data_IF_925874095366
#
_entry.id   IF_925874095366
#
_cell.length_a   1.000
_cell.length_b   1.000
_cell.length_c   1.000
_cell.angle_alpha   90.00
_cell.angle_beta   90.00
_cell.angle_gamma   90.00
#
_symmetry.space_group_name_H-M   'P 1'
#
loop_
_entity.id
_entity.type
_entity.pdbx_description
1 polymer ?
#
# COMPACT_ATOMS: atom_id res chain seq x y z
N UNK A 1 0.29 11.92 -18.35
CA UNK A 1 0.37 12.38 -20.07
C UNK A 1 1.57 13.49 -20.47
N UNK A 2 2.35 13.81 -19.59
CA UNK A 2 3.48 14.67 -19.71
C UNK A 2 4.61 13.40 -20.11
N UNK A 3 4.59 12.50 -19.28
CA UNK A 3 5.72 11.15 -19.33
C UNK A 3 5.74 10.23 -20.86
N UNK A 4 5.71 10.30 -21.86
CA UNK A 4 5.34 9.84 -23.10
C UNK A 4 5.24 8.60 -22.91
N UNK A 5 4.81 7.83 -23.94
CA UNK A 5 5.09 6.21 -23.94
C UNK A 5 6.25 6.05 -24.46
N UNK A 6 6.79 5.22 -24.56
CA UNK A 6 8.12 4.91 -25.45
C UNK A 6 7.81 3.66 -26.65
N UNK A 7 8.46 4.61 -27.16
CA UNK A 7 8.32 3.40 -28.46
C UNK A 7 10.11 4.09 -29.23
N UNK A 8 10.45 2.87 -30.02
CA UNK A 8 12.20 3.24 -29.72
C UNK A 8 12.11 3.88 -31.29
N UNK A 9 11.01 3.88 -32.37
CA UNK A 9 10.96 4.41 -33.59
C UNK A 9 10.12 6.30 -33.18
N UNK A 10 9.82 6.39 -32.33
CA UNK A 10 9.02 7.39 -31.85
C UNK A 10 7.20 7.38 -32.72
N UNK A 11 6.46 8.50 -32.39
CA UNK A 11 5.21 7.90 -32.98
C UNK A 11 4.96 8.57 -34.54
N UNK A 12 4.45 7.15 -35.38
CA UNK A 12 4.80 7.18 -36.54
C UNK A 12 3.67 6.89 -37.50
N UNK A 13 2.60 7.73 -36.53
CA UNK A 13 0.99 7.95 -37.07
C UNK A 13 0.23 9.18 -36.16
N UNK A 14 -0.70 9.76 -36.55
CA UNK A 14 -1.45 10.87 -35.97
C UNK A 14 -2.56 10.20 -35.17
N UNK A 15 -2.76 9.85 -33.69
CA UNK A 15 -3.90 8.90 -33.40
C UNK A 15 -5.26 9.49 -33.66
N UNK A 16 -6.08 8.43 -34.03
CA UNK A 16 -7.35 9.02 -34.41
C UNK A 16 -8.36 9.73 -33.76
N UNK A 17 -8.19 10.08 -32.78
CA UNK A 17 -9.13 10.80 -31.75
C UNK A 17 -8.49 11.92 -31.02
N UNK A 18 -7.09 12.01 -31.31
CA UNK A 18 -6.36 13.15 -30.80
C UNK A 18 -7.24 14.69 -30.25
N UNK A 19 -8.26 15.00 -30.97
CA UNK A 19 -8.57 16.09 -30.09
C UNK A 19 -9.72 15.68 -29.28
N UNK A 20 -10.16 14.49 -29.12
CA UNK A 20 -11.27 14.08 -27.97
C UNK A 20 -10.52 13.50 -26.82
N UNK A 21 -9.58 12.69 -27.22
CA UNK A 21 -8.91 12.00 -25.84
C UNK A 21 -7.62 12.84 -25.40
N UNK A 22 -7.16 12.35 -24.13
CA UNK A 22 -6.24 13.32 -23.47
C UNK A 22 -4.61 12.79 -24.76
N UNK A 23 -4.08 13.18 -24.62
CA UNK A 23 -2.90 13.57 -26.15
C UNK A 23 -2.42 11.92 -25.19
N UNK A 24 -2.32 11.12 -26.67
CA UNK A 24 -1.59 9.93 -26.73
C UNK A 24 -0.13 10.37 -27.63
N UNK A 25 0.83 10.18 -26.58
CA UNK A 25 1.94 10.53 -27.12
C UNK A 25 2.99 9.23 -27.29
N UNK A 26 3.45 8.92 -28.33
CA UNK A 26 5.13 7.85 -28.05
C UNK A 26 6.28 8.35 -28.84
N UNK A 27 7.25 8.61 -27.93
CA UNK A 27 8.53 9.16 -28.07
C UNK A 27 9.33 8.21 -27.91
N UNK A 28 10.71 8.17 -28.66
CA UNK A 28 11.83 7.49 -28.16
C UNK A 28 12.30 7.79 -26.65
N UNK A 29 12.35 9.06 -25.72
CA UNK A 29 12.51 9.26 -24.52
C UNK A 29 11.37 8.87 -23.57
N UNK A 30 10.32 8.26 -23.74
CA UNK A 30 9.03 8.10 -23.39
C UNK A 30 9.42 7.25 -22.32
N UNK A 31 8.74 6.77 -20.83
CA UNK A 31 8.68 6.59 -19.31
C UNK A 31 8.09 6.17 -19.33
N UNK A 32 6.63 5.57 -20.17
CA UNK A 32 5.51 4.61 -19.68
C UNK A 32 5.78 3.02 -20.85
N UNK A 33 5.86 2.12 -20.24
CA UNK A 33 6.07 0.91 -21.20
C UNK A 33 4.48 0.48 -21.43
N UNK A 34 4.17 0.69 -22.60
CA UNK A 34 2.64 -0.37 -22.74
C UNK A 34 3.23 -2.02 -23.36
N UNK A 35 2.92 -2.75 -22.45
CA UNK A 35 3.22 -4.18 -23.27
C UNK A 35 1.40 -5.10 -22.90
N UNK A 36 0.52 -3.87 -23.48
CA UNK A 36 -0.34 -4.92 -23.41
C UNK A 36 -1.28 -5.53 -22.42
N UNK A 37 -2.23 -6.53 -22.53
CA UNK A 37 -2.85 -7.27 -21.32
C UNK A 37 -1.93 -8.49 -21.10
N UNK A 38 -0.43 -8.16 -20.63
CA UNK A 38 0.07 -9.53 -20.39
C UNK A 38 0.95 -9.07 -18.72
N UNK A 39 0.33 -9.75 -18.00
CA UNK A 39 0.90 -9.45 -16.15
C UNK A 39 2.56 -9.86 -16.16
N UNK A 40 2.23 -11.29 -16.88
CA UNK A 40 3.97 -11.98 -16.58
C UNK A 40 4.99 -10.92 -17.65
N UNK A 41 4.86 -10.17 -19.02
CA UNK A 41 5.67 -9.38 -19.48
C UNK A 41 6.19 -8.31 -18.68
N UNK A 42 5.07 -7.65 -18.58
CA UNK A 42 5.14 -6.58 -17.44
C UNK A 42 5.74 -6.87 -16.34
N UNK A 43 5.47 -7.87 -15.60
CA UNK A 43 6.64 -7.87 -14.45
C UNK A 43 8.13 -8.46 -14.91
N UNK A 44 8.07 -9.09 -16.18
CA UNK A 44 9.42 -9.29 -16.18
C UNK A 44 10.42 -8.12 -17.14
N UNK A 45 9.29 -6.99 -17.58
CA UNK A 45 10.08 -5.76 -17.83
C UNK A 45 10.11 -4.86 -16.66
N UNK A 46 9.46 -5.23 -15.24
CA UNK A 46 9.65 -4.41 -14.31
C UNK A 46 10.83 -5.16 -13.43
N UNK A 47 11.25 -6.21 -13.69
CA UNK A 47 12.08 -7.08 -12.86
C UNK A 47 13.43 -6.75 -14.07
N UNK A 48 13.10 -6.82 -14.95
CA UNK A 48 14.45 -6.58 -15.04
C UNK A 48 15.06 -4.91 -15.68
N UNK A 49 14.13 -3.99 -15.33
CA UNK A 49 14.54 -2.53 -15.16
C UNK A 49 14.90 -2.63 -12.99
N UNK A 50 14.05 -3.07 -12.53
CA UNK A 50 14.54 -3.12 -10.65
C UNK A 50 15.61 -3.97 -10.64
N UNK A 51 16.62 -4.68 -11.52
CA UNK A 51 17.64 -5.29 -11.34
C UNK A 51 18.83 -4.65 -12.28
N UNK A 52 19.01 -3.55 -12.71
CA UNK A 52 19.13 -3.45 -14.23
C UNK A 52 20.40 -2.43 -13.35
N UNK A 53 20.16 -1.96 -12.07
CA UNK A 53 21.51 -0.97 -11.18
C UNK A 53 22.87 -2.07 -11.12
N UNK A 54 22.53 -3.54 -10.65
CA UNK A 54 23.28 -4.64 -10.94
C UNK A 54 23.87 -4.88 -12.34
N UNK A 55 23.27 -5.25 -13.60
CA UNK A 55 23.78 -6.10 -14.52
C UNK A 55 24.03 -4.65 -15.23
N UNK A 56 23.66 -3.40 -15.65
CA UNK A 56 24.42 -2.22 -16.43
C UNK A 56 24.56 -1.11 -15.33
N UNK A 57 24.74 -1.27 -13.94
CA UNK A 57 25.17 0.36 -13.50
C UNK A 57 24.06 1.36 -13.53
N UNK A 58 23.12 1.08 -13.88
CA UNK A 58 22.44 2.30 -14.50
C UNK A 58 20.81 1.98 -13.23
N UNK A 59 20.41 3.38 -12.63
CA UNK A 59 19.40 2.74 -11.41
C UNK A 59 18.22 3.51 -12.03
N UNK A 60 17.42 2.26 -12.06
CA UNK A 60 15.79 2.45 -12.80
C UNK A 60 14.48 2.23 -11.66
N UNK A 61 13.91 3.33 -11.71
CA UNK A 61 12.73 2.98 -10.78
C UNK A 61 11.63 2.66 -11.68
N UNK A 62 11.28 1.21 -11.66
CA UNK A 62 10.23 0.56 -12.04
C UNK A 62 8.88 0.72 -11.40
N UNK A 63 7.61 1.74 -11.85
CA UNK A 63 6.57 1.11 -11.12
C UNK A 63 5.16 0.49 -12.27
N UNK A 64 4.61 -1.06 -11.57
CA UNK A 64 4.28 -1.35 -12.21
C UNK A 64 2.70 -1.28 -11.91
N UNK A 65 1.82 -0.96 -12.57
CA UNK A 65 0.82 -1.03 -12.66
C UNK A 65 -0.33 -1.74 -12.86
N UNK A 66 -1.01 -2.54 -11.81
CA UNK A 66 -1.95 -3.75 -12.82
C UNK A 66 -3.66 -4.14 -11.71
N UNK A 67 -4.38 -4.43 -11.82
CA UNK A 67 -5.38 -4.86 -11.08
C UNK A 67 -5.08 -6.00 -10.01
N UNK A 68 -5.44 -5.41 -8.64
CA UNK A 68 -4.59 -5.75 -7.51
C UNK A 68 -5.86 -7.62 -7.53
N UNK A 69 -6.81 -7.72 -7.77
CA UNK A 69 -7.26 -9.32 -7.91
C UNK A 69 -6.12 -9.62 -9.03
N UNK A 70 -5.77 -9.50 -10.02
CA UNK A 70 -5.21 -10.62 -11.03
C UNK A 70 -3.52 -10.60 -10.81
N UNK A 71 -2.55 -9.38 -10.00
CA UNK A 71 -1.38 -9.37 -9.94
C UNK A 71 -0.78 -10.32 -9.09
N UNK A 72 -1.07 -10.73 -8.22
CA UNK A 72 -0.24 -11.81 -7.08
C UNK A 72 -0.47 -13.01 -7.87
N UNK A 73 -2.01 -13.29 -8.15
CA UNK A 73 -2.87 -14.67 -8.62
C UNK A 73 -1.90 -15.28 -10.20
N UNK A 74 -1.13 -13.37 -10.86
CA UNK A 74 -0.39 -14.43 -12.23
C UNK A 74 0.54 -13.86 -12.00
N UNK A 75 1.39 -13.62 -10.86
CA UNK A 75 2.84 -13.10 -11.31
C UNK A 75 3.73 -13.47 -9.91
N UNK A 76 3.02 -14.49 -8.90
CA UNK A 76 3.50 -14.83 -8.04
C UNK A 76 4.73 -15.23 -8.00
N UNK A 77 5.12 -15.91 -8.84
CA UNK A 77 6.58 -16.59 -9.31
C UNK A 77 7.17 -15.50 -9.65
N UNK A 78 7.08 -15.04 -10.39
CA UNK A 78 8.08 -13.50 -10.56
C UNK A 78 8.47 -12.79 -9.66
N UNK A 79 7.13 -12.71 -8.50
CA UNK A 79 7.31 -11.73 -7.17
C UNK A 79 8.45 -12.17 -6.38
N UNK A 80 8.61 -13.48 -6.40
CA UNK A 80 9.03 -14.32 -5.32
C UNK A 80 10.46 -14.21 -6.42
N UNK A 81 10.91 -14.66 -7.54
CA UNK A 81 12.24 -14.23 -8.28
C UNK A 81 12.48 -12.75 -8.23
N UNK A 82 11.87 -12.02 -8.44
CA UNK A 82 12.10 -10.66 -8.32
C UNK A 82 12.43 -10.32 -6.66
N UNK A 83 12.09 -11.16 -6.08
CA UNK A 83 12.59 -10.68 -4.58
C UNK A 83 14.18 -11.50 -4.51
N UNK A 84 13.97 -12.90 -4.76
CA UNK A 84 15.46 -13.34 -5.11
C UNK A 84 16.68 -12.70 -6.07
N UNK A 85 16.55 -11.92 -7.09
CA UNK A 85 17.14 -11.35 -7.83
C UNK A 85 17.77 -9.71 -6.88
N UNK A 86 16.76 -9.33 -6.35
CA UNK A 86 16.79 -8.07 -5.19
C UNK A 86 16.69 -6.87 -6.24
N UNK A 87 15.37 -7.31 -7.21
CA UNK A 87 15.03 -5.97 -7.71
C UNK A 87 14.18 -4.45 -6.51
N UNK A 88 14.33 -3.68 -7.38
CA UNK A 88 13.99 -3.16 -6.16
C UNK A 88 12.42 -1.96 -7.56
N UNK A 89 11.53 -1.64 -6.77
CA UNK A 89 10.62 -0.80 -7.44
C UNK A 89 9.48 -0.91 -6.83
N UNK A 90 7.88 -0.36 -7.51
CA UNK A 90 6.69 -0.85 -6.79
C UNK A 90 5.71 -1.59 -7.69
N UNK A 91 5.55 -2.23 -7.22
CA UNK A 91 4.10 -3.16 -7.18
C UNK A 91 2.48 -1.95 -7.07
N UNK A 92 2.28 -1.37 -8.12
CA UNK A 92 0.86 -1.04 -7.56
C UNK A 92 -0.71 -1.93 -8.21
N UNK A 93 -0.84 -2.11 -6.92
CA UNK A 93 -2.11 -3.04 -6.98
C UNK A 93 -3.84 -1.97 -7.31
N UNK A 94 -3.92 -1.66 -8.62
CA UNK A 94 -4.93 -0.60 -8.81
C UNK A 94 -6.06 -1.16 -8.72
N UNK A 95 -7.18 0.05 -8.33
CA UNK A 95 -8.91 -0.72 -8.18
C UNK A 95 -8.76 -1.78 -6.98
N UNK A 96 -8.64 -1.65 -6.15
CA UNK A 96 -7.76 -2.37 -4.54
C UNK A 96 -9.50 -2.41 -3.60
N UNK A 97 -9.59 -3.77 -3.30
CA UNK A 97 -10.17 -4.16 -2.43
C UNK A 97 -11.44 -5.06 -2.87
N UNK A 98 -12.81 -4.75 -2.03
CA UNK A 98 -13.98 -5.37 -2.59
C UNK A 98 -15.26 -4.28 -2.32
N UNK A 99 -15.22 -3.36 -1.53
CA UNK A 99 -15.94 -2.45 -0.96
C UNK A 99 -16.47 -1.73 -2.17
N UNK A 100 -15.95 -0.80 -2.69
CA UNK A 100 -15.72 0.58 -3.82
C UNK A 100 -15.90 -0.73 -5.62
N UNK A 101 -15.70 -2.19 -5.35
CA UNK A 101 -15.94 -2.98 -6.63
C UNK A 101 -16.84 -3.53 -6.93
N UNK A 102 -18.18 -3.33 -6.51
CA UNK A 102 -19.09 -4.30 -6.60
C UNK A 102 -19.76 -3.97 -7.64
N UNK A 103 -19.90 -2.75 -8.43
CA UNK A 103 -20.23 -2.97 -9.84
C UNK A 103 -19.55 -3.37 -10.60
N UNK A 104 -18.13 -3.43 -10.52
CA UNK A 104 -17.39 -4.91 -11.43
C UNK A 104 -17.48 -6.03 -11.17
N UNK A 105 -18.21 -6.42 -10.00
CA UNK A 105 -18.53 -7.96 -10.01
C UNK A 105 -17.52 -8.62 -9.62
N UNK A 106 -17.94 -9.52 -9.15
CA UNK A 106 -16.72 -10.25 -8.16
C UNK A 106 -14.93 -10.49 -8.33
N UNK A 107 -15.24 -10.72 -9.60
CA UNK A 107 -13.46 -11.13 -10.26
C UNK A 107 -12.81 -10.20 -10.05
N UNK A 108 -13.35 -8.95 -9.84
CA UNK A 108 -12.32 -7.87 -9.50
C UNK A 108 -12.10 -7.31 -8.10
N UNK A 109 -12.96 -7.79 -7.03
CA UNK A 109 -13.14 -8.12 -6.14
C UNK A 109 -11.72 -8.57 -4.93
N UNK A 110 -10.41 -8.06 -4.97
CA UNK A 110 -9.89 -8.90 -4.14
C UNK A 110 -9.15 -8.68 -2.82
N UNK A 111 -9.39 -9.83 -1.94
CA UNK A 111 -9.20 -9.92 -0.54
C UNK A 111 -7.95 -10.49 0.16
N UNK A 112 -7.24 -10.65 -1.13
CA UNK A 112 -6.27 -11.71 -0.77
C UNK A 112 -4.58 -11.40 -1.31
N UNK A 113 -4.35 -10.46 -1.99
CA UNK A 113 -3.52 -9.45 -2.69
C UNK A 113 -2.36 -9.53 -1.50
N UNK A 114 -2.81 -9.08 -0.19
CA UNK A 114 -1.81 -8.59 0.67
C UNK A 114 -1.34 -9.64 1.44
N UNK A 115 -2.16 -10.74 2.32
CA UNK A 115 -1.63 -11.76 2.14
C UNK A 115 -0.82 -13.00 1.50
N UNK A 116 -0.88 -12.63 0.36
CA UNK A 116 -0.01 -13.35 -0.71
C UNK A 116 1.36 -12.85 -0.78
N UNK A 117 1.50 -11.08 -0.64
CA UNK A 117 2.45 -10.43 -0.43
C UNK A 117 3.35 -10.57 0.76
N UNK A 118 2.61 -10.66 1.85
CA UNK A 118 3.41 -11.40 3.29
C UNK A 118 3.79 -12.15 3.21
N UNK A 119 3.88 -13.46 1.92
CA UNK A 119 4.71 -14.73 1.95
C UNK A 119 6.22 -14.32 1.51
N UNK A 120 6.40 -13.10 0.77
CA UNK A 120 7.85 -12.64 0.14
C UNK A 120 8.72 -11.76 1.14
N UNK A 121 9.95 -12.73 1.99
CA UNK A 121 10.21 -11.93 2.67
C UNK A 121 10.61 -10.53 2.91
N UNK A 122 11.25 -9.74 1.75
CA UNK A 122 11.82 -8.15 1.23
C UNK A 122 10.26 -7.68 0.35
N UNK A 123 9.24 -8.10 0.22
CA UNK A 123 8.36 -7.46 -0.03
C UNK A 123 7.62 -6.81 1.11
N UNK A 124 7.64 -5.54 0.98
CA UNK A 124 6.91 -4.45 2.05
C UNK A 124 5.56 -3.95 1.41
N UNK A 125 4.35 -4.26 2.31
CA UNK A 125 2.97 -3.81 1.40
C UNK A 125 1.93 -3.24 2.29
N UNK A 126 1.67 -2.20 1.82
CA UNK A 126 0.70 -1.07 2.00
C UNK A 126 -0.59 -0.88 1.89
N UNK A 127 -1.88 -0.52 2.55
CA UNK A 127 -2.95 -0.45 1.90
C UNK A 127 -3.35 0.96 2.42
N UNK A 128 -2.99 2.19 1.94
CA UNK A 128 -2.99 3.44 2.03
C UNK A 128 -4.50 3.57 1.97
N UNK A 129 -5.34 5.14 2.44
CA UNK A 129 -6.28 5.10 2.51
C UNK A 129 -6.64 6.95 2.06
N UNK A 130 -5.06 7.80 2.09
CA UNK A 130 -5.07 9.12 2.08
C UNK A 130 -4.00 9.63 0.83
N UNK A 131 -3.60 10.29 0.23
CA UNK A 131 -2.54 10.23 -0.62
C UNK A 131 -1.54 10.47 -0.02
N UNK A 132 -1.33 11.07 1.05
CA UNK A 132 -0.06 12.05 2.07
C UNK A 132 0.50 10.64 2.98
N UNK A 133 -0.53 9.63 2.90
CA UNK A 133 -0.39 8.16 3.65
C UNK A 133 0.93 7.35 2.00
N UNK A 134 0.27 7.70 1.06
CA UNK A 134 0.82 7.04 -0.56
C UNK A 134 2.09 7.60 -0.47
N UNK A 135 2.23 9.41 -0.04
CA UNK A 135 3.21 10.02 -0.66
C UNK A 135 4.53 9.96 0.40
N UNK A 136 4.16 9.72 1.92
CA UNK A 136 5.21 9.50 2.84
C UNK A 136 5.76 7.96 2.65
N UNK A 137 4.92 6.92 2.16
CA UNK A 137 5.66 5.46 1.84
C UNK A 137 6.13 5.67 0.39
N UNK A 138 6.11 6.28 -0.58
CA UNK A 138 6.59 6.40 -1.61
C UNK A 138 8.04 7.25 -1.37
N UNK A 139 8.36 8.11 -1.05
CA UNK A 139 9.29 8.86 0.06
C UNK A 139 10.19 8.12 0.39
N UNK A 140 9.54 7.25 1.15
CA UNK A 140 10.38 6.68 2.37
C UNK A 140 10.45 5.11 1.53
N UNK A 141 10.34 4.44 0.60
CA UNK A 141 10.26 3.24 -0.49
C UNK A 141 11.42 3.49 -1.63
N UNK A 142 11.90 4.58 -1.80
CA UNK A 142 12.50 5.71 -2.52
C UNK A 142 13.83 5.41 -1.82
N UNK A 143 13.85 6.20 -0.69
CA UNK A 143 14.85 6.12 0.04
C UNK A 143 15.81 4.86 0.72
N UNK A 144 14.76 4.19 0.48
CA UNK A 144 15.35 2.89 1.54
C UNK A 144 15.85 2.06 0.12
N UNK A 145 15.37 1.28 -1.21
CA UNK A 145 15.53 1.21 -2.05
C UNK A 145 16.78 1.83 -2.67
N UNK A 146 17.00 3.03 -2.42
CA UNK A 146 17.89 3.87 -3.83
C UNK A 146 18.75 4.77 -2.68
N UNK A 147 18.74 5.32 -1.97
CA UNK A 147 19.81 6.00 -1.15
C UNK A 147 20.53 4.77 -0.06
N UNK A 148 19.26 3.84 0.69
CA UNK A 148 20.21 3.02 1.34
C UNK A 148 20.34 1.34 1.14
N UNK A 149 19.91 1.45 -0.28
CA UNK A 149 20.67 -0.17 -0.96
C UNK A 149 19.85 -1.29 -0.53
N UNK A 150 18.85 -1.03 0.62
CA UNK A 150 18.24 -1.69 0.87
C UNK A 150 17.40 -2.90 -0.07
N UNK A 151 17.72 -4.18 -0.02
CA UNK A 151 16.89 -5.37 -0.31
C UNK A 151 15.50 -5.34 -0.48
N UNK A 152 15.18 -4.01 -0.69
CA UNK A 152 13.10 -5.20 -0.78
C UNK A 152 12.66 -4.14 -1.75
N UNK A 153 11.79 -4.77 -1.96
CA UNK A 153 10.17 -3.55 -3.20
C UNK A 153 9.07 -3.64 -2.50
N UNK A 154 8.18 -2.50 -3.28
CA UNK A 154 7.33 -2.21 -2.60
C UNK A 154 5.73 -2.92 -3.00
N UNK A 155 5.02 -3.05 -2.83
CA UNK A 155 3.51 -3.38 -3.02
C UNK A 155 2.18 -2.84 -1.93
N UNK A 156 1.89 -1.66 -2.95
CA UNK A 156 0.52 -1.20 -2.73
C UNK A 156 -0.13 -0.89 -3.26
N UNK A 157 -1.14 -1.18 -2.26
CA UNK A 157 -2.89 -0.78 -2.96
C UNK A 157 -3.32 0.29 -3.29
N UNK A 158 -4.19 0.46 -4.35
CA UNK A 158 -4.80 2.15 -4.32
C UNK A 158 -6.30 1.72 -4.88
N UNK A 159 -7.14 2.66 -4.30
CA UNK A 159 -8.19 3.12 -4.87
C UNK A 159 -8.83 3.49 -6.22
N UNK A 160 -9.93 2.59 -6.96
CA UNK A 160 -10.66 3.82 -7.63
C UNK A 160 -11.96 4.44 -7.39
N UNK A 161 -11.99 5.13 -6.46
CA UNK A 161 -13.06 5.91 -5.99
C UNK A 161 -12.00 7.54 -5.75
N UNK A 162 -13.25 8.95 -6.41
CA UNK A 162 -13.33 9.94 -5.81
C UNK A 162 -13.26 9.92 -4.71
N UNK A 163 -12.51 10.74 -3.50
CA UNK A 163 -13.00 11.17 -1.71
C UNK A 163 -12.26 12.35 -1.71
N UNK A 164 -12.75 13.02 -0.29
CA UNK A 164 -12.14 14.14 -0.08
C UNK A 164 -11.15 13.65 0.70
N UNK A 165 -9.75 14.22 0.69
CA UNK A 165 -8.75 13.77 1.55
C UNK A 165 -8.34 14.55 2.45
N UNK A 166 -8.22 14.51 3.84
CA UNK A 166 -8.06 15.54 4.75
C UNK A 166 -6.68 15.66 4.59
N UNK A 167 -6.26 16.85 5.88
CA UNK A 167 -4.77 17.37 5.85
C UNK A 167 -4.15 16.19 6.50
N UNK A 168 -2.42 15.76 6.45
CA UNK A 168 -2.17 15.19 7.21
C UNK A 168 -2.00 15.46 8.34
N UNK A 169 -2.13 14.91 9.18
CA UNK A 169 -2.34 15.08 10.84
C UNK A 169 -0.45 15.41 11.33
N UNK A 170 -0.56 16.16 12.33
CA UNK A 170 0.90 16.43 12.75
C UNK A 170 1.68 15.06 13.04
N UNK A 171 3.22 14.73 13.11
CA UNK A 171 3.87 13.96 13.58
C UNK A 171 3.33 12.51 13.51
N UNK A 172 2.81 11.98 12.40
CA UNK A 172 1.58 10.82 12.11
C UNK A 172 2.94 10.12 11.02
N UNK A 173 4.00 10.46 10.36
CA UNK A 173 4.78 9.93 8.89
C UNK A 173 5.46 8.54 9.86
N UNK A 174 6.16 8.28 10.74
CA UNK A 174 6.48 7.19 11.87
C UNK A 174 5.54 6.25 11.92
N UNK A 175 4.27 6.40 12.03
CA UNK A 175 3.24 5.74 12.67
C UNK A 175 2.80 5.12 10.85
N UNK A 176 2.13 6.30 10.01
CA UNK A 176 2.31 5.81 8.59
C UNK A 176 3.37 4.32 7.90
N UNK A 177 4.80 4.37 8.72
CA UNK A 177 5.36 3.65 8.10
C UNK A 177 5.67 2.59 9.17
N UNK A 178 5.01 2.54 10.52
CA UNK A 178 4.99 1.50 10.91
C UNK A 178 3.81 0.57 11.14
N UNK A 179 2.40 1.10 9.89
CA UNK A 179 1.63 0.64 9.87
C UNK A 179 0.10 0.94 10.53
N UNK A 180 0.50 1.65 11.36
CA UNK A 180 -1.01 2.56 11.82
C UNK A 180 -0.76 3.86 12.74
N UNK A 181 -1.28 4.77 12.62
CA UNK A 181 -1.64 6.40 13.32
C UNK A 181 -2.64 6.38 14.04
N UNK A 182 -3.19 7.05 15.32
CA UNK A 182 -4.45 7.63 15.34
C UNK A 182 -4.85 8.63 14.53
N UNK A 183 -5.75 8.75 13.50
CA UNK A 183 -5.76 9.73 12.67
C UNK A 183 -7.14 10.83 13.53
N UNK A 184 -8.44 10.01 14.26
CA UNK A 184 -9.36 11.23 14.76
C UNK A 184 -9.51 10.86 16.40
N UNK A 185 -10.17 11.46 16.70
CA UNK A 185 -10.27 10.91 18.60
C UNK A 185 -11.97 12.06 19.10
N UNK A 186 -12.77 11.32 19.41
CA UNK A 186 -14.23 11.79 19.84
C UNK A 186 -13.96 12.03 21.67
N UNK A 187 -14.83 12.97 22.53
CA UNK A 187 -14.49 12.86 23.29
C UNK A 187 -15.64 13.57 23.89
N UNK A 188 -15.79 13.53 25.06
CA UNK A 188 -16.94 13.96 25.95
C UNK A 188 -18.12 12.57 26.52
N UNK A 189 -17.78 11.43 26.51
CA UNK A 189 -19.16 10.56 27.17
C UNK A 189 -18.44 10.15 28.18
N UNK A 190 -18.95 9.88 29.40
CA UNK A 190 -18.13 9.28 30.63
C UNK A 190 -18.00 7.77 30.71
N UNK A 191 -18.41 6.64 29.88
CA UNK A 191 -18.67 5.68 30.19
C UNK A 191 -18.39 4.58 29.55
N UNK A 192 -18.38 5.01 28.13
CA UNK A 192 -17.85 4.26 26.53
C UNK A 192 -17.13 4.72 25.71
N UNK A 193 -15.94 3.98 25.56
CA UNK A 193 -14.93 4.10 24.81
C UNK A 193 -14.85 2.79 23.77
N UNK A 194 -14.54 3.32 22.39
CA UNK A 194 -14.14 2.22 21.83
C UNK A 194 -12.74 2.73 20.94
N UNK A 195 -11.88 1.73 20.64
CA UNK A 195 -10.95 1.75 19.03
C UNK A 195 -11.09 1.10 17.99
N UNK A 196 -11.61 1.81 16.83
CA UNK A 196 -11.62 1.71 15.88
C UNK A 196 -10.35 1.75 14.56
N UNK A 197 -9.96 0.39 14.01
CA UNK A 197 -8.96 0.21 13.50
C UNK A 197 -9.77 0.00 11.59
N UNK A 198 -9.38 0.97 10.56
CA UNK A 198 -9.29 0.80 9.39
C UNK A 198 -8.59 0.62 8.39
N UNK A 199 -8.08 0.20 7.12
CA UNK A 199 -7.07 0.23 6.12
C UNK A 199 -8.19 0.86 4.73
N UNK A 200 -6.99 1.43 3.65
CA UNK A 200 -7.86 1.12 2.74
C UNK A 200 -9.06 2.30 2.69
N UNK A 201 -10.31 1.59 1.90
CA UNK A 201 -11.59 1.61 2.06
C UNK A 201 -12.32 2.09 3.04
N UNK A 202 -12.07 0.83 3.89
CA UNK A 202 -12.89 0.59 5.23
C UNK A 202 -12.47 1.55 6.20
N UNK A 203 -11.11 2.14 6.21
CA UNK A 203 -10.92 3.70 7.11
C UNK A 203 -12.02 4.58 7.47
N UNK A 204 -12.39 5.13 5.85
CA UNK A 204 -13.79 6.13 5.82
C UNK A 204 -15.02 5.64 6.53
N UNK A 205 -15.47 3.96 6.44
CA UNK A 205 -16.56 3.74 7.04
C UNK A 205 -16.53 3.50 8.62
N UNK A 206 -15.05 2.97 9.21
CA UNK A 206 -14.58 3.40 10.42
C UNK A 206 -15.36 4.73 11.20
N UNK A 207 -14.44 5.81 10.18
CA UNK A 207 -14.29 7.20 10.57
C UNK A 207 -16.07 8.06 10.85
N UNK A 208 -17.20 7.71 9.81
CA UNK A 208 -18.03 7.40 9.59
C UNK A 208 -18.82 6.74 10.67
N UNK A 209 -18.61 5.32 10.91
CA UNK A 209 -19.39 4.84 12.67
C UNK A 209 -18.95 5.21 13.60
N UNK A 210 -17.86 5.85 13.58
CA UNK A 210 -17.10 7.42 14.85
C UNK A 210 -17.86 7.89 14.97
N UNK A 211 -18.51 8.55 13.98
CA UNK A 211 -19.68 10.23 13.99
C UNK A 211 -21.16 9.42 14.79
N UNK A 212 -21.20 8.39 13.89
CA UNK A 212 -22.39 7.57 14.67
C UNK A 212 -22.86 6.99 15.91
N UNK A 213 -21.36 6.46 16.18
CA UNK A 213 -21.79 6.14 17.47
C UNK A 213 -21.66 7.53 18.32
N UNK A 214 -20.59 8.59 18.33
CA UNK A 214 -21.10 9.77 19.10
C UNK A 214 -21.98 10.34 19.28
N UNK A 215 -23.06 10.34 17.88
CA UNK A 215 -24.12 11.55 18.46
C UNK A 215 -25.25 10.67 18.49
N UNK A 216 -25.21 9.34 18.43
CA UNK A 216 -26.93 8.12 18.89
C UNK A 216 -26.82 7.65 19.94
N UNK A 217 -25.35 7.09 20.14
CA UNK A 217 -25.53 6.26 21.22
C UNK A 217 -23.98 6.84 22.25
N UNK A 218 -23.60 8.17 21.70
CA UNK A 218 -22.95 9.14 23.18
C UNK A 218 -21.85 7.80 23.29
N UNK A 219 -21.02 6.94 22.58
CA UNK A 219 -19.81 6.19 22.59
C UNK A 219 -18.83 7.04 21.98
N UNK A 220 -17.69 7.21 22.65
CA UNK A 220 -16.58 7.86 22.11
C UNK A 220 -15.61 7.08 21.60
N UNK A 221 -14.97 7.51 21.06
CA UNK A 221 -13.57 6.13 19.77
C UNK A 221 -12.92 7.54 19.47
N UNK A 222 -11.39 6.20 19.29
CA UNK A 222 -10.40 6.55 18.59
C UNK A 222 -10.55 5.90 17.30
N UNK A 223 -9.90 6.26 16.64
CA UNK A 223 -10.21 5.90 14.99
C UNK A 223 -8.49 6.23 14.31
N UNK A 224 -8.10 4.99 14.46
CA UNK A 224 -6.89 4.68 13.17
C UNK A 224 -7.01 4.07 12.03
N UNK A 225 -6.20 4.26 11.60
CA UNK A 225 -5.81 4.26 10.20
C UNK A 225 -4.48 3.17 9.76
N UNK A 226 -4.59 2.09 9.91
CA UNK A 226 -3.58 0.65 9.23
C UNK A 226 -3.14 0.78 8.09
N UNK A 227 -2.52 1.70 7.89
CA UNK A 227 -1.53 1.87 6.70
C UNK A 227 -1.06 0.57 6.05
N UNK A 228 -0.68 -0.75 7.40
CA UNK A 228 -0.37 -2.15 7.01
C UNK A 228 -0.08 -2.94 8.29
N UNK A 229 -1.18 -3.91 8.26
CA UNK A 229 -1.37 -5.02 8.85
C UNK A 229 -0.39 -6.15 8.53
N UNK A 230 0.51 -5.85 7.32
CA UNK A 230 1.73 -6.83 7.27
C UNK A 230 2.92 -6.29 7.97
N UNK A 231 3.05 -4.87 8.08
CA UNK A 231 4.25 -4.54 8.80
C UNK A 231 3.70 -4.58 10.46
N UNK A 232 2.63 -4.14 10.50
CA UNK A 232 2.17 -4.13 12.40
C UNK A 232 2.37 -6.02 12.76
N UNK A 233 2.34 -7.24 11.92
CA UNK A 233 2.67 -8.54 12.12
C UNK A 233 3.60 -8.47 12.01
N UNK A 234 4.71 -8.28 11.10
CA UNK A 234 5.89 -8.34 11.31
C UNK A 234 6.73 -7.69 12.33
N UNK A 235 6.54 -6.84 12.65
CA UNK A 235 7.22 -6.29 14.20
C UNK A 235 7.06 -7.01 14.96
N UNK A 236 5.12 -7.56 15.34
CA UNK A 236 4.99 -8.95 16.36
C UNK A 236 5.77 -10.15 16.30
N UNK A 237 5.87 -10.67 15.16
CA UNK A 237 6.65 -11.88 15.31
C UNK A 237 8.39 -11.19 15.68
N UNK A 238 8.92 -10.40 15.57
CA UNK A 238 10.13 -9.98 15.49
C UNK A 238 10.18 -9.78 16.88
N UNK A 239 8.99 -9.12 17.81
CA UNK A 239 8.98 -8.80 19.28
C UNK A 239 8.87 -9.69 20.10
N UNK A 240 8.05 -10.95 19.43
CA UNK A 240 8.12 -12.43 20.37
C UNK A 240 9.28 -13.27 20.46
N UNK A 241 10.00 -13.25 19.23
CA UNK A 241 10.67 -13.81 18.96
C UNK A 241 12.08 -13.46 19.56
N UNK A 242 11.93 -11.91 19.73
CA UNK A 242 13.27 -11.83 20.66
C UNK A 242 12.98 -11.61 22.00
N UNK A 243 11.83 -11.80 22.31
CA UNK A 243 11.56 -11.78 23.66
C UNK A 243 11.84 -12.91 24.44
N UNK A 244 11.35 -13.99 23.27
CA UNK A 244 11.84 -15.57 23.55
C UNK A 244 13.15 -15.78 23.59
N UNK A 245 14.19 -14.98 22.51
CA UNK A 245 15.40 -15.51 22.65
C UNK A 245 16.29 -15.02 23.74
N UNK A 246 15.75 -13.58 24.46
CA UNK A 246 16.28 -12.70 25.33
C UNK A 246 15.70 -12.93 26.89
N UNK A 247 15.21 -14.17 27.31
CA UNK A 247 14.65 -13.70 28.47
C UNK A 247 15.00 -12.90 29.83
N UNK A 248 16.36 -13.33 30.01
CA UNK A 248 17.11 -12.47 30.76
C UNK A 248 17.05 -10.59 30.83
N UNK A 249 16.36 -10.52 29.65
CA UNK A 249 16.22 -8.77 29.45
C UNK A 249 14.52 -8.22 29.34
N UNK A 250 14.54 -6.90 29.56
CA UNK A 250 13.23 -6.47 29.64
C UNK A 250 12.57 -6.49 29.11
N UNK A 251 11.40 -7.63 28.78
CA UNK A 251 10.23 -7.22 27.63
C UNK A 251 10.41 -6.69 26.85
N UNK A 252 10.36 -6.59 25.22
CA UNK A 252 9.82 -5.74 24.12
C UNK A 252 8.82 -5.34 24.20
N UNK A 253 8.23 -4.66 24.15
CA UNK A 253 6.56 -4.41 23.14
C UNK A 253 6.73 -4.00 21.72
N UNK A 254 5.72 -4.90 21.22
CA UNK A 254 5.21 -4.41 19.52
C UNK A 254 4.72 -3.44 19.28
N UNK A 255 4.53 -2.85 18.60
CA UNK A 255 3.69 -0.89 17.89
C UNK A 255 2.90 -0.91 17.80
N UNK A 256 1.80 -2.52 17.89
CA UNK A 256 0.40 -2.42 18.40
C UNK A 256 0.29 -2.28 20.00
N UNK A 257 0.80 -2.89 20.80
CA UNK A 257 1.09 -2.70 22.43
C UNK A 257 1.03 -1.44 22.56
N UNK A 258 2.70 -0.48 21.96
CA UNK A 258 2.77 0.42 22.23
C UNK A 258 1.46 1.73 21.95
N UNK A 259 0.77 1.50 21.27
CA UNK A 259 -0.42 1.92 20.39
C UNK A 259 -1.47 1.76 21.07
N UNK A 260 -2.12 0.54 21.74
CA UNK A 260 -3.54 0.24 21.82
C UNK A 260 -3.38 -0.08 23.71
N UNK A 261 -2.49 -0.52 23.80
CA UNK A 261 -2.25 -1.39 25.26
C UNK A 261 -2.41 -0.24 26.65
N UNK A 262 -2.88 0.32 26.26
CA UNK A 262 -3.50 1.70 27.25
C UNK A 262 -4.30 2.31 26.60
N UNK A 263 -4.40 2.19 25.89
CA UNK A 263 -6.50 2.49 25.63
C UNK A 263 -7.72 1.69 26.03
N UNK A 264 -8.54 2.50 26.76
CA UNK A 264 -9.42 2.22 27.21
C UNK A 264 -10.64 1.39 25.93
N UNK A 265 -11.04 0.63 26.28
CA UNK A 265 -13.13 0.00 25.65
C UNK A 265 -12.15 -1.48 24.46
N UNK A 266 -13.02 -1.98 23.83
CA UNK A 266 -12.90 -2.87 22.99
C UNK A 266 -12.72 -2.18 21.95
N UNK A 267 -11.33 -3.06 21.15
CA UNK A 267 -10.69 -2.68 19.73
C UNK A 267 -11.37 -3.65 18.34
N UNK A 268 -11.79 -2.50 17.81
CA UNK A 268 -12.93 -3.52 16.62
C UNK A 268 -12.40 -3.19 15.34
N UNK A 269 -11.74 -4.31 14.48
CA UNK A 269 -10.53 -4.00 13.26
C UNK A 269 -11.75 -4.23 12.14
N UNK A 270 -11.87 -3.62 10.93
CA UNK A 270 -12.24 -4.21 9.65
C UNK A 270 -11.40 -3.24 8.48
N UNK A 271 -11.13 -4.50 7.02
CA UNK A 271 -10.77 -4.14 6.45
C UNK A 271 -11.47 -4.91 5.62
N UNK A 272 -11.02 -4.48 3.46
CA UNK A 272 -11.30 -5.71 3.04
C UNK A 272 -10.78 -6.75 2.53
N UNK A 273 -9.73 -6.86 3.22
CA UNK A 273 -8.39 -8.20 3.24
C UNK A 273 -8.74 -9.38 4.72
N UNK A 274 -7.90 -10.17 4.02
CA UNK A 274 -8.14 -11.38 5.25
C UNK A 274 -6.98 -11.50 5.39
#
# INVERSE_FOLDING_TARGET
>A
QKIGIYAHEGQKYEPVDSEQLSSYREEKSGQVLEEGITEAGSMSSWIAAGTAYTNHDIEMIPIYLFYSMFGFQRIGDFAWAAGDSQARGFLIGATAGRTTLAGEGLQHQDGHSHLLASTIPNCISYDPTFHYELAVIFREGLRRMHEKNENIFYYITTMNENYSHPAMPDDCEDGILKGMYKIKETSGSKDAKIQLLGSGTILREMMAASEILKKEYQVDSEVWSVTSFNELRKNGMEVERFNLLNPAETNKKSYVEECLGKQQGPILTATDYM
#
